data_IF_663645965934
#
_entry.id   IF_663645965934
#
_cell.length_a   1.000
_cell.length_b   1.000
_cell.length_c   1.000
_cell.angle_alpha   90.00
_cell.angle_beta   90.00
_cell.angle_gamma   90.00
#
_symmetry.space_group_name_H-M   'P 1'
#
loop_
_entity.id
_entity.type
_entity.pdbx_description
1 polymer ?
#
# COMPACT_ATOMS: atom_id res chain seq x y z
N UNK A 1 -28.90 13.96 23.32
CA UNK A 1 -28.38 14.17 21.97
C UNK A 1 -28.63 12.66 21.69
N UNK A 2 -29.29 12.28 20.43
CA UNK A 2 -29.51 10.96 20.08
C UNK A 2 -29.28 11.10 18.32
N UNK A 3 -28.27 9.78 18.33
CA UNK A 3 -27.63 9.43 17.01
C UNK A 3 -28.89 9.05 16.48
N UNK A 4 -28.89 8.55 15.00
CA UNK A 4 -29.55 7.94 14.32
C UNK A 4 -29.45 6.36 14.22
N UNK A 5 -30.64 6.19 14.88
CA UNK A 5 -30.63 4.57 15.27
C UNK A 5 -30.18 3.58 14.29
N UNK A 6 -29.81 3.65 12.77
CA UNK A 6 -29.33 3.23 11.89
C UNK A 6 -27.89 3.18 11.83
N UNK A 7 -26.98 4.49 12.63
CA UNK A 7 -25.74 4.42 12.58
C UNK A 7 -25.15 3.67 13.83
N UNK A 8 -26.03 4.19 14.92
CA UNK A 8 -26.15 3.15 16.59
C UNK A 8 -25.74 1.64 16.28
N UNK A 9 -27.04 1.14 15.19
CA UNK A 9 -26.70 -0.54 15.02
C UNK A 9 -25.42 -0.69 14.18
N UNK A 10 -25.25 0.13 13.34
CA UNK A 10 -23.98 0.11 12.72
C UNK A 10 -22.71 -0.21 13.27
N UNK A 11 -22.20 1.13 14.28
CA UNK A 11 -21.36 1.23 15.31
C UNK A 11 -21.15 -0.03 15.84
N UNK A 12 -22.56 -0.49 16.58
CA UNK A 12 -22.65 -1.41 17.72
C UNK A 12 -21.67 -2.82 17.03
N UNK A 13 -22.36 -2.90 15.69
CA UNK A 13 -21.71 -4.17 14.89
C UNK A 13 -20.30 -4.11 15.03
N UNK A 14 -19.85 -3.00 15.05
CA UNK A 14 -18.51 -2.85 14.22
C UNK A 14 -17.40 -3.01 15.38
N UNK A 15 -18.03 -2.54 16.85
CA UNK A 15 -17.46 -2.99 17.85
C UNK A 15 -17.65 -4.72 18.28
N UNK A 16 -18.36 -5.29 17.98
CA UNK A 16 -18.35 -6.52 18.15
C UNK A 16 -17.69 -7.43 16.93
N UNK A 17 -16.99 -6.32 16.70
CA UNK A 17 -15.94 -7.06 14.97
C UNK A 17 -16.92 -7.69 14.02
N UNK A 18 -17.90 -7.28 13.59
CA UNK A 18 -18.48 -7.95 12.53
C UNK A 18 -18.87 -6.45 11.54
N UNK A 19 -17.81 -6.72 10.09
CA UNK A 19 -17.80 -5.95 9.06
C UNK A 19 -19.23 -5.14 8.28
N UNK A 20 -19.24 -3.97 8.26
CA UNK A 20 -20.43 -3.66 7.46
C UNK A 20 -21.23 -3.88 6.40
N UNK A 21 -22.15 -4.11 5.66
CA UNK A 21 -22.68 -4.33 4.45
C UNK A 21 -22.04 -3.00 3.69
N UNK A 22 -22.77 -3.52 2.33
CA UNK A 22 -22.44 -2.56 1.57
C UNK A 22 -23.08 -1.46 1.58
N UNK A 23 -24.78 -1.38 2.04
CA UNK A 23 -25.45 -0.44 2.45
C UNK A 23 -24.80 0.29 3.53
N UNK A 24 -24.64 -0.58 4.53
CA UNK A 24 -23.75 0.43 5.57
C UNK A 24 -22.90 1.13 5.15
N UNK A 25 -21.78 0.70 4.50
CA UNK A 25 -21.18 1.64 4.14
C UNK A 25 -21.40 2.89 3.12
N UNK A 26 -22.51 2.86 2.32
CA UNK A 26 -22.98 3.73 1.55
C UNK A 26 -23.40 4.45 2.33
N UNK A 27 -24.58 4.33 3.52
CA UNK A 27 -25.05 5.14 4.34
C UNK A 27 -24.15 5.87 5.46
N UNK A 28 -22.86 5.51 5.96
CA UNK A 28 -21.44 6.13 6.39
C UNK A 28 -20.76 7.20 5.18
N UNK A 29 -20.51 6.74 4.53
CA UNK A 29 -20.06 7.70 3.15
C UNK A 29 -20.93 8.72 3.18
N UNK A 30 -22.01 8.63 2.99
CA UNK A 30 -22.80 9.57 2.62
C UNK A 30 -22.87 11.01 3.91
N UNK A 31 -22.43 10.47 5.05
CA UNK A 31 -22.82 11.50 5.96
C UNK A 31 -21.76 12.49 6.40
N UNK A 32 -22.05 13.70 6.30
CA UNK A 32 -21.47 15.18 6.13
C UNK A 32 -20.06 15.06 7.10
N UNK A 33 -18.94 15.51 6.70
CA UNK A 33 -17.25 15.53 7.07
C UNK A 33 -17.75 15.76 8.76
N UNK A 34 -18.11 17.06 8.47
CA UNK A 34 -18.30 17.72 9.71
C UNK A 34 -19.52 17.21 10.54
N UNK A 35 -19.95 16.29 10.70
CA UNK A 35 -21.21 16.26 11.49
C UNK A 35 -20.43 15.33 12.77
N UNK A 36 -21.54 15.38 14.08
CA UNK A 36 -20.82 14.67 15.10
C UNK A 36 -21.29 13.04 14.46
N UNK A 37 -22.02 12.55 13.59
CA UNK A 37 -22.22 10.76 12.92
C UNK A 37 -20.99 11.21 12.58
N UNK A 38 -20.17 11.53 11.48
CA UNK A 38 -18.46 10.96 10.96
C UNK A 38 -18.19 11.05 12.21
N UNK A 39 -17.95 12.12 12.62
CA UNK A 39 -17.35 12.13 14.38
C UNK A 39 -17.00 10.89 14.98
N UNK A 40 -18.73 10.38 15.08
CA UNK A 40 -19.29 9.09 16.06
C UNK A 40 -18.08 7.88 15.09
N UNK A 41 -18.27 8.07 13.91
CA UNK A 41 -17.89 6.67 13.23
C UNK A 41 -16.24 7.03 13.26
N UNK A 42 -15.57 7.76 13.34
CA UNK A 42 -14.32 7.86 13.00
C UNK A 42 -13.82 7.77 14.61
N UNK A 43 -14.81 7.81 15.59
CA UNK A 43 -14.12 7.21 17.39
C UNK A 43 -14.02 5.83 17.37
N UNK A 44 -15.40 5.25 16.76
CA UNK A 44 -15.45 3.65 16.68
C UNK A 44 -14.50 3.32 15.98
N UNK A 45 -14.27 3.23 14.76
CA UNK A 45 -13.05 2.93 13.72
C UNK A 45 -11.77 3.15 14.26
N UNK A 46 -11.55 4.16 15.61
CA UNK A 46 -10.44 4.23 16.09
C UNK A 46 -10.26 3.40 17.27
N UNK A 47 -11.26 3.03 18.10
CA UNK A 47 -11.51 1.90 19.42
C UNK A 47 -11.54 0.92 18.68
N UNK A 48 -12.21 0.42 17.65
CA UNK A 48 -11.81 -1.15 17.14
C UNK A 48 -10.25 -1.23 16.20
N UNK A 49 -9.64 -0.28 15.74
CA UNK A 49 -8.03 -0.37 15.03
C UNK A 49 -7.80 -0.61 16.79
N UNK A 50 -7.07 0.37 17.58
CA UNK A 50 -6.36 0.22 18.97
C UNK A 50 -6.61 -1.39 19.17
N UNK A 51 -7.85 -1.48 19.48
CA UNK A 51 -8.02 -3.18 19.92
C UNK A 51 -7.88 -3.98 19.12
N UNK A 52 -7.73 -4.06 17.77
CA UNK A 52 -7.43 -5.16 16.75
C UNK A 52 -6.40 -5.19 16.46
N UNK A 53 -5.66 -4.32 16.74
CA UNK A 53 -3.96 -3.78 16.37
C UNK A 53 -2.64 -3.57 18.15
N UNK A 54 -3.79 -4.25 19.44
CA UNK A 54 -3.12 -3.63 20.68
C UNK A 54 -2.73 -2.24 20.85
N UNK A 55 -2.80 -1.23 19.97
CA UNK A 55 -2.46 0.19 19.79
C UNK A 55 -1.00 -0.06 19.21
N UNK A 56 -0.78 -1.02 18.60
CA UNK A 56 0.67 -1.12 18.07
C UNK A 56 0.55 -0.71 16.51
N UNK A 57 1.79 -0.13 15.97
CA UNK A 57 1.49 0.80 14.55
C UNK A 57 2.66 -0.60 13.74
N UNK A 58 2.82 -0.42 12.64
CA UNK A 58 3.54 -1.29 12.00
C UNK A 58 4.73 -0.30 10.82
N UNK A 59 6.14 -0.55 11.26
CA UNK A 59 6.38 0.58 10.40
C UNK A 59 6.90 -0.37 9.08
N UNK A 60 6.90 0.82 8.18
CA UNK A 60 7.11 0.37 6.43
C UNK A 60 8.15 1.23 5.72
N UNK A 61 8.84 0.65 4.88
CA UNK A 61 9.51 1.61 3.92
C UNK A 61 9.55 1.72 2.92
N UNK A 62 9.72 2.52 1.89
CA UNK A 62 9.41 2.35 0.49
C UNK A 62 10.87 3.12 -0.25
N UNK A 63 11.39 2.02 -1.29
CA UNK A 63 12.32 2.65 -1.86
C UNK A 63 11.95 2.56 -3.54
N UNK A 64 11.64 3.94 -3.90
CA UNK A 64 11.42 3.76 -5.49
C UNK A 64 12.58 3.68 -6.39
N UNK A 65 13.34 2.18 -6.60
CA UNK A 65 14.26 2.01 -7.31
C UNK A 65 14.38 2.39 -8.87
N UNK A 66 13.46 2.92 -9.27
CA UNK A 66 13.14 3.49 -10.62
C UNK A 66 12.24 4.59 -11.12
N UNK A 67 12.52 5.34 -11.46
CA UNK A 67 10.92 6.41 -12.50
C UNK A 67 11.17 6.61 -13.55
N UNK A 68 10.32 6.88 -14.35
CA UNK A 68 10.08 6.71 -15.89
C UNK A 68 8.80 7.14 -16.18
N UNK A 69 8.47 8.11 -17.08
CA UNK A 69 7.46 8.83 -17.88
C UNK A 69 6.54 7.13 -18.09
N UNK A 70 5.78 7.10 -17.29
CA UNK A 70 4.81 5.47 -17.04
C UNK A 70 3.79 5.53 -17.79
N UNK A 71 3.71 4.23 -18.34
CA UNK A 71 2.99 3.82 -20.32
C UNK A 71 1.42 3.66 -19.35
N UNK A 72 1.50 3.44 -17.86
CA UNK A 72 -0.06 3.18 -17.48
C UNK A 72 -0.80 4.30 -17.65
N UNK A 73 -0.64 5.59 -17.53
CA UNK A 73 -0.51 7.20 -17.84
C UNK A 73 -1.82 7.43 -17.03
N UNK A 74 -2.12 7.12 -15.65
CA UNK A 74 -3.18 7.03 -15.07
C UNK A 74 -3.35 8.64 -14.67
N UNK A 75 -4.63 9.10 -14.91
CA UNK A 75 -4.68 11.15 -15.33
C UNK A 75 -4.75 11.43 -13.53
N UNK A 76 -4.81 10.77 -12.49
CA UNK A 76 -4.48 11.00 -11.26
C UNK A 76 -2.91 11.08 -10.80
N UNK A 77 -1.96 10.18 -11.47
CA UNK A 77 -0.78 9.63 -10.99
C UNK A 77 0.56 10.50 -11.48
N UNK A 78 1.17 11.34 -11.06
CA UNK A 78 2.36 12.41 -11.13
C UNK A 78 3.06 11.71 -12.17
N UNK A 79 3.36 10.54 -12.51
CA UNK A 79 4.14 9.60 -13.00
C UNK A 79 3.68 9.16 -14.41
N UNK A 80 2.29 9.66 -14.85
CA UNK A 80 1.69 9.46 -15.92
C UNK A 80 2.81 10.25 -17.58
N UNK A 81 2.60 9.39 -18.30
CA UNK A 81 3.49 9.63 -19.43
C UNK A 81 3.23 10.92 -19.94
N UNK A 82 1.94 11.25 -20.32
CA UNK A 82 1.75 12.60 -21.22
C UNK A 82 1.35 13.70 -20.48
N UNK A 83 1.67 13.88 -18.99
CA UNK A 83 1.47 14.86 -18.18
C UNK A 83 2.43 15.32 -17.26
N UNK A 84 3.68 14.12 -17.04
CA UNK A 84 4.79 13.99 -16.07
C UNK A 84 5.91 15.10 -16.68
N UNK A 85 6.80 15.55 -16.12
CA UNK A 85 8.14 15.91 -16.21
C UNK A 85 9.35 15.12 -15.90
N UNK A 86 9.23 14.22 -15.37
CA UNK A 86 10.14 13.74 -14.36
C UNK A 86 11.22 12.66 -15.20
N UNK A 87 12.10 12.89 -15.03
CA UNK A 87 12.87 11.83 -15.63
C UNK A 87 13.17 10.77 -15.59
N UNK A 88 13.46 10.07 -16.53
CA UNK A 88 14.27 8.40 -15.92
C UNK A 88 14.92 8.68 -15.18
N UNK A 89 14.78 7.58 -14.44
CA UNK A 89 15.95 7.16 -13.64
C UNK A 89 16.43 6.07 -13.04
N UNK A 90 17.18 4.85 -13.10
CA UNK A 90 17.26 4.06 -12.07
C UNK A 90 18.57 3.78 -11.15
N UNK A 91 18.06 3.31 -10.04
CA UNK A 91 19.45 3.56 -9.07
C UNK A 91 20.04 1.92 -9.20
N UNK A 92 21.32 2.41 -9.01
CA UNK A 92 22.44 1.36 -9.40
C UNK A 92 21.80 0.46 -7.98
N UNK A 93 22.21 -1.15 -7.82
CA UNK A 93 22.69 -1.91 -6.54
C UNK A 93 23.40 -1.22 -5.97
N UNK A 94 23.85 -0.95 -5.77
CA UNK A 94 24.94 -0.22 -5.11
C UNK A 94 23.84 1.26 -3.39
N UNK A 95 23.42 1.64 -4.40
CA UNK A 95 22.37 2.52 -3.64
C UNK A 95 21.26 1.97 -2.93
N UNK A 96 20.88 0.87 -3.48
CA UNK A 96 19.09 0.21 -3.69
C UNK A 96 20.33 -0.26 -1.72
N UNK A 97 21.10 -0.88 -2.29
CA UNK A 97 21.79 -1.53 -0.77
C UNK A 97 21.81 -0.56 0.34
N UNK A 98 22.83 0.36 0.23
CA UNK A 98 22.80 1.47 0.88
C UNK A 98 21.48 2.12 1.47
N UNK A 99 20.11 1.78 0.80
CA UNK A 99 19.02 2.25 1.39
C UNK A 99 18.33 1.53 2.21
N UNK A 100 18.26 0.49 1.57
CA UNK A 100 17.61 -0.88 2.57
C UNK A 100 18.53 -0.89 3.76
N UNK A 101 19.56 -1.26 3.72
CA UNK A 101 20.82 -1.10 5.05
C UNK A 101 20.34 -0.10 5.99
N UNK A 102 19.79 1.16 5.62
CA UNK A 102 19.52 2.61 6.54
C UNK A 102 18.07 2.64 6.56
N UNK A 103 17.36 1.99 6.19
CA UNK A 103 15.97 1.95 6.33
C UNK A 103 15.70 0.83 7.22
N UNK A 104 16.34 -0.38 7.37
CA UNK A 104 16.41 -1.64 8.36
C UNK A 104 17.35 -1.78 9.34
N UNK A 105 18.38 -0.41 9.88
CA UNK A 105 19.40 -0.60 10.35
C UNK A 105 19.09 -0.40 12.23
N UNK A 106 17.85 0.05 11.71
CA UNK A 106 17.18 0.25 13.47
C UNK A 106 16.29 -0.49 13.84
N UNK A 107 16.38 -1.85 12.95
CA UNK A 107 15.53 -3.18 13.40
C UNK A 107 13.86 -3.48 13.42
N UNK A 108 13.17 -2.32 13.31
CA UNK A 108 11.99 -2.45 13.78
C UNK A 108 10.99 -2.07 12.66
N UNK A 109 12.04 -1.92 11.64
CA UNK A 109 11.16 -2.12 10.14
C UNK A 109 10.58 -3.31 9.88
N UNK A 110 9.37 -3.37 9.87
CA UNK A 110 8.44 -4.46 9.87
C UNK A 110 8.59 -4.94 8.30
N UNK A 111 8.29 -3.86 7.52
CA UNK A 111 8.65 -4.49 5.53
C UNK A 111 9.34 -3.25 5.17
N UNK A 112 9.79 -3.76 4.14
CA UNK A 112 10.04 -2.94 3.37
C UNK A 112 9.48 -2.72 1.59
N UNK A 113 9.06 -1.92 1.29
CA UNK A 113 8.56 -1.86 -0.16
C UNK A 113 9.79 -1.67 -1.37
N UNK A 114 9.90 -2.19 -2.22
CA UNK A 114 10.54 -1.76 -3.84
C UNK A 114 9.60 -1.84 -4.77
N UNK A 115 9.64 -0.38 -5.21
CA UNK A 115 8.93 0.34 -6.17
C UNK A 115 8.96 0.90 -7.37
N UNK A 116 9.02 0.40 -8.62
CA UNK A 116 8.65 -0.03 -10.10
C UNK A 116 7.88 1.26 -10.32
N UNK A 117 8.00 1.29 -11.63
CA UNK A 117 6.44 1.99 -12.86
C UNK A 117 6.20 0.42 -13.00
N UNK A 118 5.07 0.84 -13.60
CA UNK A 118 3.99 -0.21 -14.62
C UNK A 118 4.24 -0.74 -14.97
N UNK A 119 5.39 -0.46 -16.24
CA UNK A 119 6.06 -1.44 -17.27
C UNK A 119 7.69 -1.53 -16.47
N UNK A 120 8.08 -2.72 -15.93
CA UNK A 120 9.11 -3.02 -15.46
C UNK A 120 9.86 -4.20 -15.55
N UNK A 121 10.95 -4.42 -15.60
CA UNK A 121 12.08 -5.69 -15.90
C UNK A 121 12.16 -6.06 -14.45
N UNK A 122 11.65 -7.76 -14.75
CA UNK A 122 11.24 -8.89 -13.70
C UNK A 122 12.59 -9.18 -13.28
N UNK A 123 13.66 -9.49 -14.43
CA UNK A 123 14.77 -10.19 -13.91
C UNK A 123 15.86 -9.08 -13.09
N UNK A 124 15.63 -7.83 -13.31
CA UNK A 124 16.43 -7.44 -12.75
C UNK A 124 16.04 -6.92 -11.13
N UNK A 125 14.70 -6.95 -11.20
CA UNK A 125 13.70 -6.86 -9.87
C UNK A 125 14.06 -8.27 -9.03
N UNK A 126 14.35 -8.76 -9.27
CA UNK A 126 14.55 -10.37 -8.71
C UNK A 126 15.97 -10.07 -8.44
N UNK A 127 16.79 -9.27 -9.16
CA UNK A 127 18.48 -9.07 -8.37
C UNK A 127 18.17 -8.23 -7.34
N UNK A 128 17.58 -6.81 -7.30
CA UNK A 128 17.46 -6.18 -6.28
C UNK A 128 16.90 -6.76 -5.04
N UNK A 129 16.11 -7.69 -5.54
CA UNK A 129 15.39 -8.57 -4.18
C UNK A 129 16.49 -9.14 -3.44
N UNK A 130 17.18 -10.03 -4.48
CA UNK A 130 18.56 -10.72 -3.93
C UNK A 130 19.59 -9.76 -2.99
N UNK A 131 19.97 -8.84 -3.15
CA UNK A 131 20.56 -8.04 -2.92
C UNK A 131 19.61 -6.99 -1.77
N UNK A 132 18.59 -6.39 -2.01
CA UNK A 132 17.76 -6.33 -0.38
C UNK A 132 18.20 -7.44 0.73
N UNK A 133 17.78 -8.36 -0.04
CA UNK A 133 17.78 -9.65 1.35
C UNK A 133 18.85 -9.85 2.01
N UNK A 134 19.83 -9.51 1.33
CA UNK A 134 20.97 -9.59 2.63
C UNK A 134 21.56 -8.72 2.77
N UNK A 135 20.77 -7.75 2.86
CA UNK A 135 21.37 -6.16 3.57
C UNK A 135 20.58 -6.17 5.05
N UNK A 136 18.93 -6.59 5.10
CA UNK A 136 18.12 -6.06 6.15
C UNK A 136 17.64 -7.33 6.79
N UNK A 137 17.27 -7.56 8.32
CA UNK A 137 17.19 -8.24 8.95
C UNK A 137 15.85 -9.13 8.15
N UNK A 138 16.45 -11.09 8.67
CA UNK A 138 15.71 -11.57 8.09
C UNK A 138 13.64 -11.78 8.51
N UNK A 139 13.64 -10.62 9.18
CA UNK A 139 12.21 -11.00 10.03
C UNK A 139 11.70 -9.77 8.76
N UNK A 140 12.25 -8.76 8.68
CA UNK A 140 11.62 -7.82 7.46
C UNK A 140 11.50 -8.14 6.38
N UNK A 141 9.85 -8.20 6.11
CA UNK A 141 9.67 -8.39 4.91
C UNK A 141 9.54 -7.62 3.34
N UNK A 142 9.91 -8.16 2.82
CA UNK A 142 9.76 -7.74 1.39
C UNK A 142 8.65 -7.63 0.32
N UNK A 143 8.65 -6.50 0.35
CA UNK A 143 7.34 -6.32 -0.89
C UNK A 143 7.24 -5.44 -2.09
N UNK A 144 6.40 -5.99 -3.05
CA UNK A 144 6.98 -5.06 -4.59
C UNK A 144 5.25 -4.14 -4.46
N UNK A 145 6.09 -3.11 -5.34
CA UNK A 145 4.89 -2.04 -5.38
C UNK A 145 4.83 -1.63 -6.74
N UNK A 146 4.38 -2.43 -7.86
CA UNK A 146 4.75 -3.11 -9.16
C UNK A 146 3.48 -3.15 -9.56
N UNK A 147 3.59 -2.89 -11.40
CA UNK A 147 2.76 -2.90 -12.02
C UNK A 147 1.74 -4.31 -12.02
N UNK A 148 0.66 -5.09 -12.84
CA UNK A 148 0.25 -6.34 -13.27
C UNK A 148 1.33 -7.15 -13.06
N UNK A 149 0.71 -8.04 -13.16
CA UNK A 149 2.28 -9.47 -13.46
C UNK A 149 1.14 -11.10 -13.26
N UNK A 150 1.72 -11.91 -13.73
CA UNK A 150 0.94 -12.58 -13.98
C UNK A 150 1.81 -14.05 -13.15
N UNK A 151 1.00 -15.30 -12.77
CA UNK A 151 1.13 -16.23 -11.66
C UNK A 151 2.55 -16.83 -12.04
N UNK A 152 3.49 -16.83 -13.06
CA UNK A 152 4.98 -17.08 -13.55
C UNK A 152 5.65 -16.40 -12.28
N UNK A 153 5.22 -14.96 -12.71
CA UNK A 153 6.13 -13.90 -12.22
C UNK A 153 5.97 -13.96 -10.33
N UNK A 154 4.54 -13.96 -10.10
CA UNK A 154 4.41 -14.25 -9.18
C UNK A 154 4.95 -15.29 -8.31
N UNK A 155 5.43 -16.29 -8.97
CA UNK A 155 6.06 -17.28 -8.40
C UNK A 155 7.61 -17.71 -8.26
N UNK A 156 8.30 -16.39 -8.85
CA UNK A 156 9.21 -16.18 -9.14
C UNK A 156 10.12 -15.02 -7.91
N UNK A 157 8.98 -14.22 -7.90
CA UNK A 157 9.09 -13.14 -6.74
C UNK A 157 9.16 -13.95 -5.58
N UNK A 158 8.17 -14.57 -5.26
CA UNK A 158 8.07 -15.62 -4.12
C UNK A 158 9.49 -16.32 -3.87
N UNK A 159 9.72 -16.86 -5.17
CA UNK A 159 11.27 -17.72 -4.61
C UNK A 159 11.85 -17.17 -4.81
N UNK A 160 12.56 -15.98 -4.81
CA UNK A 160 13.64 -14.84 -4.43
C UNK A 160 13.43 -14.28 -3.31
N UNK A 161 11.90 -14.52 -2.44
CA UNK A 161 12.18 -14.05 -0.79
C UNK A 161 11.21 -12.61 -0.75
N UNK A 162 10.27 -12.78 -2.16
CA UNK A 162 9.17 -11.47 -1.93
C UNK A 162 7.81 -12.12 -1.04
N UNK A 163 7.64 -11.22 0.10
CA UNK A 163 6.66 -11.48 1.12
C UNK A 163 5.28 -11.30 0.38
N UNK A 164 4.92 -10.21 -0.24
CA UNK A 164 3.70 -9.48 -0.89
C UNK A 164 3.99 -8.81 -1.74
N UNK A 165 2.87 -8.27 -2.51
CA UNK A 165 2.62 -7.68 -3.59
C UNK A 165 1.37 -6.03 -3.35
N UNK A 166 2.06 -5.47 -3.14
CA UNK A 166 1.14 -3.90 -3.00
C UNK A 166 0.19 -3.72 -4.68
N UNK A 167 -1.01 -4.03 -4.53
CA UNK A 167 -2.02 -3.44 -5.86
C UNK A 167 -3.09 -2.74 -5.07
N UNK A 168 -3.31 -1.82 -5.85
CA UNK A 168 -4.56 -0.99 -5.06
C UNK A 168 -6.00 -1.17 -6.36
N UNK A 169 -6.68 -1.52 -5.80
CA UNK A 169 -7.87 -1.18 -7.01
C UNK A 169 -8.47 0.05 -7.44
N UNK A 170 -8.30 0.83 -8.25
CA UNK A 170 -8.61 2.05 -8.63
C UNK A 170 -10.24 2.03 -8.87
N UNK A 171 -11.02 3.58 -8.55
CA UNK A 171 -12.05 4.10 -8.47
C UNK A 171 -11.93 4.28 -9.80
N UNK A 172 -12.43 4.07 -10.96
CA UNK A 172 -12.95 4.67 -12.50
C UNK A 172 -11.55 3.33 -13.04
N UNK A 173 -10.95 2.18 -12.68
CA UNK A 173 -10.27 1.78 -13.60
C UNK A 173 -10.56 1.61 -14.74
N UNK A 174 -10.01 1.46 -15.89
CA UNK A 174 -9.88 1.21 -17.15
C UNK A 174 -10.73 2.58 -18.14
N UNK A 175 -11.31 3.52 -17.23
CA UNK A 175 -11.69 5.17 -17.36
C UNK A 175 -10.42 6.29 -17.20
N UNK A 176 -9.92 6.06 -16.22
CA UNK A 176 -9.02 7.22 -15.26
C UNK A 176 -7.53 6.33 -15.87
N UNK A 177 -7.64 5.07 -15.94
CA UNK A 177 -6.49 4.10 -16.16
C UNK A 177 -6.33 3.49 -17.54
N UNK A 178 -5.50 3.31 -18.28
CA UNK A 178 -5.28 2.67 -19.39
C UNK A 178 -5.10 1.68 -19.17
#
# INVERSE_FOLDING_TARGET
MRVPSELETILDKALEGRAPSREDCVFLLDLPEESLEAAATKAVADMVSRRRFSNAGMLLGQIGIETAPCPGNCGFCVFGKEHTSIPTSRLSLEEIRQRAHAFADGGDLYALFLMTMHEFDLDWLLEVVSVVRNEIPAHTQIVVNIGDFDLSAARRLKGAGVSGAYHVCRLREGTDTS
#
